data_IF_473656795941
#
_entry.id   IF_473656795941
#
_cell.length_a   1.000
_cell.length_b   1.000
_cell.length_c   1.000
_cell.angle_alpha   90.00
_cell.angle_beta   90.00
_cell.angle_gamma   90.00
#
_symmetry.space_group_name_H-M   'P 1'
#
loop_
_entity.id
_entity.type
_entity.pdbx_description
1 polymer ?
#
# COMPACT_ATOMS: atom_id res chain seq x y z
N UNK A 1 -5.75 5.89 19.06
CA UNK A 1 -5.00 6.94 20.51
C UNK A 1 -3.78 6.37 19.84
N UNK A 2 -2.94 7.67 19.17
CA UNK A 2 -1.73 7.20 19.30
C UNK A 2 -0.49 8.50 20.05
N UNK A 3 0.49 7.69 20.84
CA UNK A 3 1.52 8.34 21.31
C UNK A 3 3.00 8.97 20.82
N UNK A 4 3.22 10.02 21.13
CA UNK A 4 4.19 10.27 20.58
C UNK A 4 5.50 9.94 21.60
N UNK A 5 6.74 9.25 21.68
CA UNK A 5 7.69 9.19 22.09
C UNK A 5 9.01 9.64 21.80
N UNK A 6 9.26 10.55 22.80
CA UNK A 6 10.84 10.95 23.22
C UNK A 6 11.34 10.00 24.23
N UNK A 7 12.46 9.55 24.06
CA UNK A 7 13.46 8.60 24.11
C UNK A 7 14.88 9.53 25.05
N UNK A 8 14.60 9.67 26.32
CA UNK A 8 16.08 10.60 27.03
C UNK A 8 16.83 9.20 27.57
N UNK A 9 18.32 8.78 27.45
CA UNK A 9 19.14 7.64 27.80
C UNK A 9 19.53 8.57 29.24
N UNK A 10 19.84 7.68 30.34
CA UNK A 10 20.99 7.46 31.25
C UNK A 10 20.93 6.00 31.74
N UNK A 11 21.92 5.54 30.81
CA UNK A 11 22.76 4.35 31.68
C UNK A 11 23.15 4.32 32.87
N UNK A 12 22.30 3.87 34.22
CA UNK A 12 22.93 3.63 35.13
C UNK A 12 22.78 1.97 35.07
N UNK A 13 23.69 1.16 35.58
CA UNK A 13 23.94 -0.26 35.61
C UNK A 13 22.69 -0.91 35.87
N UNK A 14 22.04 -2.02 35.08
CA UNK A 14 21.23 -2.94 35.28
C UNK A 14 19.52 -2.60 34.97
N UNK A 15 19.48 -1.51 35.10
CA UNK A 15 17.89 -0.70 35.08
C UNK A 15 17.77 0.34 33.61
N UNK A 16 17.26 0.35 32.87
CA UNK A 16 16.32 1.21 31.82
C UNK A 16 15.37 1.91 32.30
N UNK A 17 15.36 2.95 32.81
CA UNK A 17 14.51 4.06 33.03
C UNK A 17 13.67 4.38 31.54
N UNK A 18 12.33 4.43 31.31
CA UNK A 18 11.77 4.95 30.06
C UNK A 18 10.85 5.80 30.79
N UNK A 19 10.68 7.26 30.53
CA UNK A 19 9.37 8.26 30.78
C UNK A 19 8.85 8.53 29.45
N UNK A 20 7.26 8.02 28.93
CA UNK A 20 6.70 8.63 28.03
C UNK A 20 5.97 9.61 28.53
N UNK A 21 5.92 10.33 27.91
CA UNK A 21 5.21 11.53 28.29
C UNK A 21 3.82 11.81 26.95
N UNK A 22 3.05 11.29 27.51
CA UNK A 22 1.46 11.45 26.38
C UNK A 22 0.50 13.11 26.89
N UNK A 23 1.59 14.17 25.68
CA UNK A 23 0.94 15.57 25.75
C UNK A 23 -0.18 15.71 25.14
N UNK A 24 -0.61 14.98 23.85
CA UNK A 24 -2.20 15.22 23.06
C UNK A 24 -2.42 13.82 22.55
N UNK A 25 -3.51 14.29 21.99
CA UNK A 25 -4.10 12.81 21.14
C UNK A 25 -4.42 12.72 19.93
N UNK A 26 -3.55 12.59 18.84
CA UNK A 26 -4.18 12.65 17.36
C UNK A 26 -5.62 11.72 17.60
N UNK A 27 -6.68 12.65 17.27
CA UNK A 27 -7.71 12.12 17.38
C UNK A 27 -7.61 10.69 16.17
N UNK A 28 -8.68 9.39 16.28
CA UNK A 28 -8.63 8.40 15.57
C UNK A 28 -9.88 9.03 14.39
N UNK A 29 -9.52 9.74 13.75
CA UNK A 29 -10.54 10.79 12.94
C UNK A 29 -11.32 9.61 11.65
N UNK A 30 -11.98 9.30 11.98
CA UNK A 30 -13.09 8.48 10.55
C UNK A 30 -13.12 9.83 9.30
N UNK A 31 -12.83 10.93 9.82
CA UNK A 31 -12.97 12.23 8.96
C UNK A 31 -11.91 12.39 8.11
N UNK A 32 -10.31 12.06 8.84
CA UNK A 32 -9.21 12.06 8.25
C UNK A 32 -8.56 11.44 7.83
N UNK A 33 -9.92 9.93 7.18
CA UNK A 33 -9.09 9.58 6.78
C UNK A 33 -8.79 9.35 5.03
N UNK A 34 -8.14 10.54 4.90
CA UNK A 34 -7.89 11.32 3.65
C UNK A 34 -7.15 10.36 2.82
N UNK A 35 -7.69 10.32 1.50
CA UNK A 35 -6.79 10.06 0.08
C UNK A 35 -5.36 9.35 0.24
N UNK A 36 -3.93 10.25 1.32
CA UNK A 36 -2.51 9.35 1.39
C UNK A 36 -2.87 8.24 2.70
N UNK A 37 -3.73 7.67 2.98
CA UNK A 37 -4.22 6.44 4.06
C UNK A 37 -4.12 5.30 3.40
N UNK A 38 -4.61 5.41 1.95
CA UNK A 38 -4.53 4.27 0.99
C UNK A 38 -3.01 3.37 0.83
N UNK A 39 -3.07 2.06 1.98
CA UNK A 39 -1.91 1.30 1.63
C UNK A 39 -1.87 0.23 1.46
N UNK A 40 -1.87 -0.29 -0.20
CA UNK A 40 -2.10 -2.03 -0.44
C UNK A 40 -0.80 -2.46 -0.15
N UNK A 41 -0.71 -3.47 0.56
CA UNK A 41 0.39 -4.59 0.61
C UNK A 41 -0.12 -6.19 0.20
N UNK A 42 0.60 -6.81 -0.93
CA UNK A 42 0.23 -7.89 -1.83
C UNK A 42 0.38 -8.97 -0.31
N UNK A 43 0.06 -10.13 0.14
CA UNK A 43 0.10 -11.23 0.42
C UNK A 43 0.12 -12.08 -0.34
N UNK A 44 1.09 -12.81 -0.53
CA UNK A 44 1.11 -13.98 -1.72
C UNK A 44 0.16 -14.98 -1.18
N UNK A 45 -0.82 -15.90 -1.60
CA UNK A 45 -1.38 -16.63 -1.25
C UNK A 45 -0.81 -18.20 -1.49
N UNK A 46 0.01 -18.49 -2.32
CA UNK A 46 0.63 -19.05 -2.71
C UNK A 46 1.91 -19.73 -1.67
N UNK A 47 2.59 -18.75 -1.05
CA UNK A 47 3.43 -18.85 -0.12
C UNK A 47 2.79 -19.26 1.39
N UNK A 48 1.71 -18.54 1.45
CA UNK A 48 1.12 -19.39 2.93
C UNK A 48 0.57 -20.91 2.71
N UNK A 49 -0.06 -20.98 1.62
CA UNK A 49 -0.37 -22.84 0.96
C UNK A 49 0.91 -23.71 1.36
N UNK A 50 2.09 -23.19 0.41
CA UNK A 50 3.13 -24.16 0.74
C UNK A 50 3.78 -24.10 2.43
N UNK A 51 3.85 -22.77 2.60
CA UNK A 51 4.76 -22.78 4.47
C UNK A 51 3.91 -23.70 5.22
N UNK A 52 2.93 -23.19 5.12
CA UNK A 52 2.04 -24.05 6.13
C UNK A 52 1.02 -25.21 5.73
N UNK A 53 1.26 -25.36 4.74
CA UNK A 53 0.78 -27.06 4.05
C UNK A 53 -0.39 -27.31 3.98
N UNK A 54 -1.21 -25.82 3.84
CA UNK A 54 -2.31 -26.28 3.58
C UNK A 54 -3.29 -25.87 2.18
N UNK A 55 -4.21 -26.38 1.91
CA UNK A 55 -5.35 -27.33 0.55
C UNK A 55 -5.71 -25.55 0.20
N UNK A 56 -5.60 -25.03 -0.88
CA UNK A 56 -6.11 -23.99 -1.34
C UNK A 56 -8.39 -24.27 -1.49
N UNK A 57 -8.76 -23.50 -0.34
CA UNK A 57 -9.94 -23.45 -0.16
C UNK A 57 -10.43 -24.20 0.95
N UNK A 58 -9.65 -24.87 1.24
CA UNK A 58 -9.64 -26.37 2.41
C UNK A 58 -10.08 -24.90 4.08
N UNK A 59 -11.08 -25.24 4.96
CA UNK A 59 -10.87 -24.83 6.12
C UNK A 59 -9.89 -23.85 6.88
N UNK A 60 -8.77 -24.75 6.93
CA UNK A 60 -7.28 -24.23 7.41
C UNK A 60 -6.62 -23.05 6.46
N UNK A 61 -7.08 -23.65 4.97
CA UNK A 61 -6.56 -22.09 4.23
C UNK A 61 -7.10 -20.51 4.55
N UNK A 62 -8.83 -20.45 4.46
CA UNK A 62 -9.13 -19.46 5.05
C UNK A 62 -9.12 -19.28 6.23
N UNK A 63 -8.64 -20.21 7.39
CA UNK A 63 -8.17 -19.90 9.15
C UNK A 63 -7.02 -19.03 8.70
N UNK A 64 -5.60 -19.35 7.59
CA UNK A 64 -4.60 -18.81 7.57
C UNK A 64 -4.54 -17.74 7.00
N UNK A 65 -5.34 -17.45 6.12
CA UNK A 65 -5.41 -16.26 5.28
C UNK A 65 -6.76 -15.03 6.29
N UNK A 66 -7.30 -15.65 7.21
CA UNK A 66 -7.93 -14.54 8.28
C UNK A 66 -7.29 -13.94 9.16
N UNK A 67 -6.01 -14.93 9.94
CA UNK A 67 -4.87 -14.31 10.64
C UNK A 67 -4.30 -13.40 9.97
N UNK A 68 -3.75 -14.18 8.90
CA UNK A 68 -2.76 -12.74 8.35
C UNK A 68 -3.43 -11.51 7.82
N UNK A 69 -4.55 -11.95 7.35
CA UNK A 69 -5.74 -10.57 7.19
C UNK A 69 -6.13 -9.57 8.78
N UNK A 70 -6.52 -10.11 9.42
CA UNK A 70 -6.39 -9.64 10.77
C UNK A 70 -5.17 -9.07 11.79
N UNK A 71 -3.83 -9.32 11.48
CA UNK A 71 -2.76 -9.69 12.13
C UNK A 71 -2.19 -7.99 11.48
N UNK A 72 -2.52 -7.90 9.96
CA UNK A 72 -1.81 -6.67 8.68
C UNK A 72 -2.42 -5.45 9.37
N UNK A 73 -4.25 -5.35 9.62
CA UNK A 73 -4.92 -4.15 10.04
C UNK A 73 -4.35 -3.68 11.10
N UNK A 74 -3.52 -4.69 12.29
CA UNK A 74 -2.89 -3.53 13.33
C UNK A 74 -2.32 -2.33 12.89
N UNK A 75 -1.05 -2.92 11.61
CA UNK A 75 -0.30 -1.83 10.60
C UNK A 75 -0.97 -1.12 9.87
N UNK A 76 -1.79 -0.93 10.03
CA UNK A 76 -2.58 0.33 8.88
C UNK A 76 -2.20 -0.32 7.55
N UNK A 77 -1.75 -1.19 7.47
CA UNK A 77 -2.26 -2.20 6.01
C UNK A 77 -3.27 -2.11 5.91
N UNK A 78 -3.84 -2.01 4.28
CA UNK A 78 -4.74 -2.76 3.85
C UNK A 78 -4.65 -4.13 3.11
N UNK A 79 -4.57 -4.82 3.08
CA UNK A 79 -3.95 -6.12 2.86
C UNK A 79 -4.64 -6.68 1.33
N UNK A 80 -4.42 -7.14 0.49
CA UNK A 80 -4.83 -7.88 0.06
C UNK A 80 -4.29 -9.46 -0.35
N UNK A 81 -4.70 -10.37 -1.22
CA UNK A 81 -4.17 -11.54 -1.29
C UNK A 81 -3.95 -11.57 -2.65
N UNK A 82 -3.12 -11.78 -3.52
CA UNK A 82 -2.84 -12.30 -4.98
C UNK A 82 -2.19 -13.41 -5.29
N UNK A 83 -2.66 -14.23 -6.54
CA UNK A 83 -2.12 -15.61 -6.67
C UNK A 83 -1.67 -14.48 -8.77
N UNK A 84 -0.79 -14.43 -9.31
CA UNK A 84 -0.15 -14.40 -10.24
C UNK A 84 -0.37 -15.67 -11.29
N UNK A 85 -1.07 -15.60 -12.50
CA UNK A 85 -1.11 -16.10 -13.63
C UNK A 85 -0.08 -15.72 -14.78
N UNK A 86 -0.26 -16.24 -15.88
CA UNK A 86 0.69 -15.90 -17.16
C UNK A 86 0.37 -14.93 -17.72
N UNK A 87 1.73 -14.12 -18.01
CA UNK A 87 1.42 -12.78 -18.59
C UNK A 87 1.20 -11.66 -17.79
N UNK A 88 1.55 -11.65 -16.38
CA UNK A 88 1.26 -10.93 -15.88
C UNK A 88 0.08 -10.36 -15.14
N UNK A 89 -1.15 -11.48 -15.50
CA UNK A 89 -2.64 -11.25 -14.92
C UNK A 89 -2.41 -11.58 -13.49
N UNK A 90 -3.17 -10.77 -12.52
CA UNK A 90 -3.16 -11.09 -11.39
C UNK A 90 -4.54 -11.26 -10.81
N UNK A 91 -4.97 -12.34 -10.19
CA UNK A 91 -6.07 -12.60 -9.56
C UNK A 91 -5.80 -12.10 -7.54
N UNK A 92 -6.57 -10.82 -7.90
CA UNK A 92 -6.28 -10.13 -6.04
C UNK A 92 -7.91 -10.47 -5.83
N UNK A 93 -7.84 -10.20 -4.01
CA UNK A 93 -9.18 -10.20 -3.33
C UNK A 93 -8.39 -10.18 -1.92
N UNK A 94 -9.14 -9.07 -1.49
CA UNK A 94 -9.29 -9.37 0.19
C UNK A 94 -9.83 -9.92 0.93
N UNK A 95 -11.08 -10.27 0.57
CA UNK A 95 -11.86 -11.61 1.30
C UNK A 95 -11.50 -12.71 0.34
N UNK A 96 -11.12 -13.87 1.05
CA UNK A 96 -11.33 -15.12 0.23
C UNK A 96 -12.62 -15.73 -0.33
N UNK A 97 -13.40 -15.28 0.98
CA UNK A 97 -15.19 -15.87 0.80
C UNK A 97 -15.77 -14.91 -0.19
N UNK A 98 -17.20 -15.66 -1.25
CA UNK A 98 -18.12 -15.02 -1.17
C UNK A 98 -18.37 -14.07 -1.12
N UNK A 99 -18.96 -13.20 -1.79
CA UNK A 99 -19.87 -11.34 -0.88
C UNK A 99 -21.10 -11.64 -0.65
N UNK A 100 -21.54 -13.10 -0.40
CA UNK A 100 -23.06 -13.36 0.24
C UNK A 100 -22.52 -14.25 1.31
N UNK A 101 -21.28 -14.12 1.65
CA UNK A 101 -20.75 -15.08 2.80
C UNK A 101 -20.78 -14.20 4.08
N UNK A 102 -21.18 -14.23 5.52
CA UNK A 102 -21.00 -13.17 6.79
C UNK A 102 -19.88 -13.05 6.95
N UNK A 103 -18.48 -13.91 6.54
CA UNK A 103 -17.36 -13.26 7.10
C UNK A 103 -16.75 -12.06 5.24
N UNK A 104 -17.05 -11.75 4.65
CA UNK A 104 -17.09 -10.84 3.65
C UNK A 104 -17.61 -9.43 3.94
N UNK A 105 -18.95 -9.48 4.80
CA UNK A 105 -18.95 -8.13 5.53
C UNK A 105 -18.34 -7.41 6.98
N UNK A 106 -17.87 -8.99 6.83
CA UNK A 106 -16.93 -8.80 8.65
C UNK A 106 -15.50 -7.80 8.05
N UNK A 107 -15.04 -8.37 7.14
CA UNK A 107 -13.62 -8.14 6.80
C UNK A 107 -14.11 -6.74 5.62
N UNK A 108 -14.94 -6.33 5.02
CA UNK A 108 -15.13 -4.84 4.36
C UNK A 108 -15.40 -4.22 4.75
N UNK A 109 -16.47 -4.24 5.98
CA UNK A 109 -17.00 -3.32 6.91
C UNK A 109 -15.87 -2.94 7.83
N UNK A 110 -14.27 -3.59 8.17
CA UNK A 110 -13.61 -2.84 9.39
C UNK A 110 -12.68 -1.59 9.09
N UNK A 111 -13.01 -0.58 9.81
CA UNK A 111 -12.62 0.71 9.99
C UNK A 111 -11.37 0.85 9.85
N UNK A 112 -10.48 -0.25 10.01
CA UNK A 112 -8.87 -0.18 9.65
C UNK A 112 -8.76 -0.31 8.46
N UNK A 113 -10.06 -1.19 7.57
CA UNK A 113 -9.27 -1.34 5.92
C UNK A 113 -9.87 -0.11 5.65
N UNK A 114 -8.82 0.87 4.64
CA UNK A 114 -8.89 1.62 3.85
C UNK A 114 -9.82 1.52 2.20
N UNK A 115 -8.75 -0.08 1.77
CA UNK A 115 -9.67 0.02 0.41
C UNK A 115 -9.26 -1.54 0.63
N UNK A 116 -9.81 -2.31 -0.38
CA UNK A 116 -10.36 -3.85 -0.63
C UNK A 116 -10.34 -4.07 -2.18
N UNK A 117 -9.39 -5.42 -2.37
CA UNK A 117 -9.78 -5.70 -3.63
C UNK A 117 -10.54 -6.86 -4.08
N UNK A 118 -11.66 -6.79 -5.11
CA UNK A 118 -12.62 -6.98 -5.63
C UNK A 118 -12.06 -8.27 -6.23
N UNK A 119 -12.44 -9.67 -6.12
CA UNK A 119 -11.72 -10.76 -7.45
C UNK A 119 -12.79 -10.47 -8.91
N UNK A 120 -11.80 -10.48 -9.63
CA UNK A 120 -12.42 -10.54 -11.36
C UNK A 120 -13.33 -11.73 -11.27
N UNK A 121 -12.39 -12.65 -10.88
CA UNK A 121 -13.06 -13.81 -11.34
C UNK A 121 -12.92 -15.15 -9.81
N UNK A 122 -13.57 -16.28 -9.56
CA UNK A 122 -13.67 -16.84 -8.52
C UNK A 122 -12.66 -17.59 -7.97
N UNK A 123 -12.38 -17.08 -6.65
CA UNK A 123 -11.15 -17.37 -5.71
C UNK A 123 -10.90 -18.90 -5.94
N UNK A 124 -12.10 -19.05 -5.36
CA UNK A 124 -12.19 -20.93 -5.18
C UNK A 124 -13.20 -21.61 -6.59
N UNK A 125 -12.68 -22.38 -6.81
CA UNK A 125 -13.50 -22.88 -7.92
C UNK A 125 -15.35 -23.12 -7.98
N UNK A 126 -16.21 -22.77 -8.00
CA UNK A 126 -17.69 -22.58 -7.91
C UNK A 126 -18.45 -23.47 -8.39
N UNK A 127 -17.90 -23.91 -9.58
CA UNK A 127 -18.66 -24.35 -10.51
C UNK A 127 -19.36 -23.82 -11.71
N UNK A 128 -19.06 -22.02 -10.92
CA UNK A 128 -20.16 -21.26 -11.84
C UNK A 128 -19.34 -20.47 -12.89
N UNK A 129 -19.44 -20.39 -14.05
CA UNK A 129 -18.74 -19.08 -14.67
C UNK A 129 -17.94 -17.80 -14.28
N UNK A 130 -16.74 -17.75 -14.89
CA UNK A 130 -16.29 -16.11 -14.21
C UNK A 130 -17.14 -14.88 -13.63
N UNK A 131 -18.17 -14.95 -15.23
CA UNK A 131 -18.89 -13.52 -15.41
C UNK A 131 -20.48 -13.70 -14.62
N UNK A 132 -20.69 -15.08 -14.33
CA UNK A 132 -21.94 -14.96 -13.26
C UNK A 132 -21.43 -14.99 -11.57
N UNK A 133 -20.46 -15.45 -11.65
CA UNK A 133 -19.45 -14.94 -10.17
C UNK A 133 -19.11 -13.46 -10.07
N UNK A 134 -18.65 -12.86 -10.76
CA UNK A 134 -18.06 -11.41 -10.75
C UNK A 134 -19.84 -10.32 -10.85
N UNK A 135 -20.66 -11.04 -11.16
CA UNK A 135 -21.95 -10.20 -11.17
C UNK A 135 -22.64 -10.46 -10.07
N UNK A 136 -22.79 -11.58 -9.37
CA UNK A 136 -22.90 -11.74 -8.10
C UNK A 136 -22.43 -10.92 -7.35
N UNK A 137 -20.87 -11.03 -7.02
CA UNK A 137 -20.10 -9.97 -6.07
C UNK A 137 -20.28 -8.52 -5.83
N UNK A 138 -20.05 -7.85 -7.16
CA UNK A 138 -20.58 -6.74 -7.55
C UNK A 138 -21.99 -6.55 -7.05
N UNK A 139 -23.23 -7.28 -7.94
CA UNK A 139 -24.53 -6.95 -7.11
C UNK A 139 -24.60 -6.70 -5.84
N UNK A 140 -24.38 -7.51 -5.08
CA UNK A 140 -23.96 -7.80 -3.41
C UNK A 140 -23.07 -6.67 -2.74
N UNK A 141 -22.05 -6.99 -3.15
CA UNK A 141 -21.06 -5.52 -2.94
C UNK A 141 -21.85 -3.76 -3.24
N UNK A 142 -22.16 -3.99 -3.85
CA UNK A 142 -22.78 -2.36 -4.17
C UNK A 142 -23.79 -1.74 -3.26
N UNK A 143 -24.76 -2.94 -2.82
CA UNK A 143 -25.65 -2.59 -2.00
C UNK A 143 -24.97 -2.15 -0.68
N UNK A 144 -24.08 -2.28 -0.14
CA UNK A 144 -23.07 -2.37 0.92
C UNK A 144 -22.21 -1.15 1.28
N UNK A 145 -22.40 -0.11 1.98
CA UNK A 145 -21.72 1.41 2.42
C UNK A 145 -20.50 1.42 2.60
N UNK A 146 -19.55 0.75 2.09
CA UNK A 146 -18.30 0.18 2.17
C UNK A 146 -18.23 0.13 0.89
N UNK A 147 -18.86 -0.18 0.36
CA UNK A 147 -18.30 -0.41 -1.39
C UNK A 147 -17.32 0.61 -2.23
N UNK A 148 -17.35 1.87 -1.50
CA UNK A 148 -16.97 2.99 -2.17
C UNK A 148 -14.86 2.71 -1.99
N UNK A 149 -14.80 1.71 -0.92
CA UNK A 149 -13.56 1.40 -0.84
C UNK A 149 -13.13 0.27 -1.63
N UNK A 150 -13.79 -0.27 -2.37
CA UNK A 150 -13.86 -1.27 -3.51
C UNK A 150 -12.79 -0.95 -4.78
N UNK A 151 -12.03 -1.86 -4.62
CA UNK A 151 -11.08 -1.57 -6.56
C UNK A 151 -10.56 -2.95 -6.61
N UNK A 152 -10.82 -2.93 -8.40
CA UNK A 152 -10.06 -4.09 -9.02
C UNK A 152 -8.76 -4.06 -9.57
N UNK A 153 -7.98 -4.98 -9.26
CA UNK A 153 -6.78 -5.28 -9.75
C UNK A 153 -6.51 -6.36 -10.58
N UNK A 154 -6.21 -6.42 -11.98
CA UNK A 154 -6.92 -6.92 -13.13
C UNK A 154 -5.24 -7.51 -13.27
N UNK A 155 -4.66 -6.56 -13.65
CA UNK A 155 -3.45 -6.82 -14.34
C UNK A 155 -1.90 -6.06 -13.79
N UNK A 156 -0.60 -6.52 -13.69
CA UNK A 156 0.33 -6.09 -12.86
C UNK A 156 1.14 -5.82 -14.21
N UNK A 157 1.40 -4.38 -14.05
CA UNK A 157 2.72 -3.82 -15.05
C UNK A 157 2.34 -3.87 -16.93
N UNK A 158 1.63 -4.04 -17.49
CA UNK A 158 1.10 -3.97 -19.01
C UNK A 158 2.49 -3.49 -19.83
N UNK A 159 2.63 -3.96 -20.89
CA UNK A 159 3.69 -3.70 -21.80
C UNK A 159 3.52 -3.13 -23.56
N UNK A 160 2.60 -3.87 -23.70
CA UNK A 160 2.06 -3.87 -25.55
C UNK A 160 0.14 -3.20 -25.03
N UNK A 161 0.04 -3.25 -26.26
CA UNK A 161 -0.74 -2.16 -26.60
C UNK A 161 -2.02 -3.84 -26.41
N UNK A 162 -1.86 -5.22 -26.36
CA UNK A 162 -2.66 -5.81 -25.78
C UNK A 162 -2.84 -6.20 -24.96
N UNK A 163 -1.54 -5.95 -23.94
CA UNK A 163 -1.94 -6.07 -22.53
C UNK A 163 -3.05 -4.59 -21.89
N UNK A 164 -2.93 -3.50 -22.90
CA UNK A 164 -3.80 -2.45 -22.33
C UNK A 164 -5.18 -2.43 -22.68
N UNK A 165 -5.69 -3.29 -24.03
CA UNK A 165 -6.54 -3.87 -24.50
C UNK A 165 -7.38 -4.71 -23.34
N UNK A 166 -6.43 -5.76 -23.37
CA UNK A 166 -7.05 -6.50 -22.12
C UNK A 166 -8.00 -5.77 -20.81
N UNK A 167 -6.80 -5.09 -20.70
CA UNK A 167 -7.22 -4.15 -19.14
C UNK A 167 -8.74 -3.43 -19.77
N UNK A 168 -8.64 -3.00 -20.56
CA UNK A 168 -9.89 -2.17 -20.78
C UNK A 168 -11.17 -3.20 -21.20
N UNK A 169 -11.11 -4.58 -21.43
CA UNK A 169 -11.98 -5.09 -22.11
C UNK A 169 -12.43 -5.72 -20.14
N UNK A 170 -11.52 -6.18 -19.71
CA UNK A 170 -12.13 -6.46 -18.10
C UNK A 170 -12.71 -5.57 -17.17
N UNK A 171 -12.16 -4.24 -17.31
CA UNK A 171 -12.94 -2.96 -16.82
C UNK A 171 -14.29 -2.63 -17.54
N UNK A 172 -14.31 -2.89 -18.65
CA UNK A 172 -15.83 -2.76 -19.73
C UNK A 172 -16.96 -3.55 -19.09
N UNK A 173 -16.50 -5.21 -18.64
CA UNK A 173 -16.97 -6.27 -18.35
C UNK A 173 -17.39 -5.46 -16.61
N UNK A 174 -16.81 -4.96 -15.84
CA UNK A 174 -17.10 -4.98 -14.73
C UNK A 174 -17.83 -3.56 -14.41
N UNK A 175 -17.66 -2.89 -15.45
CA UNK A 175 -18.53 -1.37 -15.37
C UNK A 175 -19.83 -1.72 -16.03
N UNK A 176 -19.98 -2.54 -16.58
CA UNK A 176 -21.04 -3.09 -16.91
C UNK A 176 -22.52 -3.02 -15.83
N UNK A 177 -21.52 -3.86 -15.01
CA UNK A 177 -22.66 -3.82 -13.62
C UNK A 177 -22.62 -3.20 -12.64
N UNK A 178 -21.34 -2.32 -12.94
CA UNK A 178 -20.94 -1.10 -11.65
C UNK A 178 -20.17 -0.05 -12.54
N UNK A 179 -20.85 0.61 -13.51
CA UNK A 179 -20.03 2.05 -13.96
C UNK A 179 -19.35 2.99 -12.61
N UNK A 180 -19.57 3.13 -11.07
CA UNK A 180 -18.87 3.11 -10.42
C UNK A 180 -17.40 2.66 -9.96
N UNK A 181 -17.02 1.39 -10.39
CA UNK A 181 -16.01 0.67 -9.81
C UNK A 181 -14.64 1.28 -10.28
N UNK A 182 -14.17 1.56 -9.29
CA UNK A 182 -12.36 1.82 -9.73
C UNK A 182 -11.65 0.85 -10.38
N UNK A 183 -11.24 1.16 -11.26
CA UNK A 183 -10.09 -0.30 -11.53
C UNK A 183 -9.00 0.30 -10.79
N UNK A 184 -7.84 -0.10 -10.91
CA UNK A 184 -6.25 0.15 -10.42
C UNK A 184 -5.08 -0.71 -11.99
N UNK A 185 -4.19 0.03 -12.02
CA UNK A 185 -3.36 -0.55 -13.41
C UNK A 185 -2.19 0.41 -12.58
N UNK A 186 -0.73 -0.87 -12.48
CA UNK A 186 0.12 -1.09 -12.04
C UNK A 186 1.06 -0.13 -13.69
N UNK A 187 2.15 0.48 -13.38
CA UNK A 187 3.03 0.66 -14.58
C UNK A 187 4.02 1.38 -13.93
N UNK A 188 5.27 1.19 -15.04
CA UNK A 188 6.20 1.42 -14.99
C UNK A 188 6.83 2.25 -16.54
N UNK A 189 6.17 1.72 -17.44
CA UNK A 189 6.73 2.08 -19.24
C UNK A 189 4.98 2.29 -19.51
N UNK A 190 4.81 3.26 -20.79
CA UNK A 190 3.74 3.04 -21.47
C UNK A 190 4.08 1.35 -22.86
N UNK A 191 2.72 1.50 -23.36
CA UNK A 191 2.86 0.44 -24.05
C UNK A 191 4.00 0.61 -25.16
N UNK A 192 5.22 -0.31 -25.68
CA UNK A 192 6.00 -0.40 -26.37
C UNK A 192 5.93 -0.48 -28.11
N UNK A 193 4.58 -1.06 -28.28
CA UNK A 193 4.35 -0.98 -29.55
C UNK A 193 2.83 -0.11 -30.03
N UNK A 194 2.81 1.05 -29.18
CA UNK A 194 2.22 2.35 -29.35
C UNK A 194 2.28 3.33 -30.02
N UNK A 195 1.70 3.46 -32.23
CA UNK A 195 1.95 4.50 -32.81
C UNK A 195 1.98 5.90 -32.59
N UNK A 196 0.67 5.87 -31.39
CA UNK A 196 0.35 7.11 -30.96
C UNK A 196 1.77 7.62 -29.94
N UNK A 197 2.36 7.40 -29.89
CA UNK A 197 3.84 8.15 -28.85
C UNK A 197 4.72 7.81 -29.75
N UNK A 198 5.13 9.29 -29.88
CA UNK A 198 6.75 9.53 -31.13
C UNK A 198 8.01 8.96 -29.97
N UNK A 199 8.02 8.67 -28.66
CA UNK A 199 8.56 7.37 -27.90
C UNK A 199 8.22 7.37 -26.57
N UNK A 200 8.95 6.04 -25.99
CA UNK A 200 8.41 5.34 -24.63
C UNK A 200 8.24 6.18 -23.52
N UNK A 201 8.64 7.75 -23.49
CA UNK A 201 8.67 8.82 -22.34
C UNK A 201 7.12 9.11 -22.47
N UNK A 202 6.99 10.17 -23.80
CA UNK A 202 5.42 10.62 -24.03
C UNK A 202 4.26 9.04 -23.72
N UNK A 203 5.12 7.84 -24.54
CA UNK A 203 4.07 6.80 -24.21
C UNK A 203 3.30 6.77 -22.48
N UNK A 204 4.92 6.41 -21.54
CA UNK A 204 4.04 6.52 -19.96
C UNK A 204 3.67 7.59 -20.06
N UNK A 205 3.82 9.05 -20.11
CA UNK A 205 2.83 9.78 -19.56
C UNK A 205 1.52 10.29 -20.23
N UNK A 206 1.17 9.28 -21.06
CA UNK A 206 0.16 9.21 -21.96
C UNK A 206 -1.08 8.17 -21.44
N UNK A 207 -0.42 7.03 -20.43
CA UNK A 207 -1.36 5.74 -19.99
C UNK A 207 -2.68 6.45 -19.50
N UNK A 208 -2.51 7.77 -18.48
CA UNK A 208 -4.25 7.92 -17.97
C UNK A 208 -4.96 8.44 -19.65
N UNK A 209 -4.30 8.92 -20.63
CA UNK A 209 -4.93 8.84 -21.75
C UNK A 209 -5.62 7.63 -22.57
N UNK A 210 -4.49 6.99 -22.43
CA UNK A 210 -4.86 5.37 -23.00
C UNK A 210 -5.72 4.59 -22.49
N UNK A 211 -5.96 4.55 -20.35
CA UNK A 211 -6.77 3.70 -19.72
C UNK A 211 -8.27 4.21 -19.87
N UNK A 212 -8.03 5.99 -19.64
CA UNK A 212 -9.85 6.79 -19.71
C UNK A 212 -11.21 5.93 -20.67
N UNK A 213 -12.02 5.81 -20.19
CA UNK A 213 -12.42 6.05 -18.88
C UNK A 213 -12.00 4.60 -17.69
N UNK A 214 -11.52 3.94 -18.36
CA UNK A 214 -11.69 2.01 -17.49
C UNK A 214 -11.13 2.20 -16.29
N UNK A 215 -9.95 3.13 -15.95
CA UNK A 215 -8.90 3.18 -15.20
C UNK A 215 -9.35 4.16 -14.36
N UNK A 216 -9.36 4.30 -12.74
CA UNK A 216 -9.13 5.00 -11.98
C UNK A 216 -7.77 5.59 -10.45
N UNK A 217 -7.69 4.26 -10.48
CA UNK A 217 -6.26 3.88 -10.01
C UNK A 217 -4.83 4.10 -10.85
N UNK A 218 -4.33 5.03 -11.05
CA UNK A 218 -3.03 5.31 -12.03
C UNK A 218 -1.92 4.45 -10.74
N UNK A 219 -1.34 3.90 -10.48
CA UNK A 219 -0.37 3.48 -9.83
C UNK A 219 1.11 3.27 -10.59
N UNK A 220 2.07 4.38 -10.37
CA UNK A 220 3.08 4.45 -10.98
C UNK A 220 4.15 3.69 -10.39
N UNK A 221 5.47 3.46 -11.05
CA UNK A 221 6.73 3.27 -10.10
C UNK A 221 7.62 4.25 -9.93
N UNK A 222 7.89 4.81 -8.47
CA UNK A 222 9.14 5.47 -8.13
C UNK A 222 10.07 5.06 -8.90
N UNK A 223 10.95 4.02 -9.32
CA UNK A 223 12.24 4.01 -10.01
C UNK A 223 12.09 4.52 -11.31
N UNK A 224 10.94 4.83 -11.96
CA UNK A 224 10.52 5.61 -12.85
C UNK A 224 10.49 7.22 -13.02
N UNK A 225 9.87 7.67 -11.79
CA UNK A 225 10.25 8.88 -11.09
C UNK A 225 11.68 9.22 -11.20
N UNK A 226 11.99 8.65 -10.48
CA UNK A 226 13.39 8.91 -9.86
C UNK A 226 13.95 10.49 -9.42
N UNK A 227 14.57 11.11 -9.96
CA UNK A 227 14.94 12.42 -8.69
C UNK A 227 14.10 13.46 -9.72
N UNK A 228 13.67 13.02 -10.64
CA UNK A 228 12.41 13.92 -11.36
C UNK A 228 11.24 14.50 -10.87
N UNK A 229 11.48 15.47 -10.07
CA UNK A 229 10.31 16.28 -9.30
C UNK A 229 9.02 16.87 -10.51
N UNK A 230 9.97 17.41 -11.40
CA UNK A 230 8.65 18.10 -12.53
C UNK A 230 8.07 17.28 -13.78
N UNK A 231 8.88 15.64 -13.25
CA UNK A 231 8.32 14.05 -13.62
C UNK A 231 6.69 14.00 -12.90
N UNK A 232 7.16 14.12 -11.60
CA UNK A 232 5.70 13.66 -10.95
C UNK A 232 4.87 14.84 -10.91
N UNK A 233 5.14 16.24 -11.16
CA UNK A 233 4.17 17.07 -11.61
C UNK A 233 3.17 16.87 -12.96
N UNK A 234 4.16 16.45 -13.76
CA UNK A 234 3.62 15.90 -15.16
C UNK A 234 2.67 15.08 -15.57
N UNK A 235 2.70 13.99 -14.34
CA UNK A 235 2.20 12.76 -14.39
C UNK A 235 0.38 13.34 -13.61
N UNK A 236 0.96 13.92 -12.09
CA UNK A 236 -0.13 14.22 -11.55
C UNK A 236 -0.64 15.56 -12.64
N UNK A 237 -0.66 15.96 -13.66
CA UNK A 237 -1.55 17.08 -14.63
C UNK A 237 -2.22 16.13 -15.37
N UNK A 238 -1.76 14.99 -15.87
CA UNK A 238 -2.38 14.11 -16.61
C UNK A 238 -3.68 13.88 -15.84
N UNK A 239 -3.92 13.64 -14.29
CA UNK A 239 -4.88 12.90 -13.85
C UNK A 239 -6.08 13.86 -13.54
N UNK A 240 -7.15 13.20 -13.51
CA UNK A 240 -8.29 13.90 -13.66
C UNK A 240 -9.35 13.55 -12.28
N UNK A 241 -9.30 14.20 -11.31
CA UNK A 241 -9.84 14.06 -10.42
C UNK A 241 -11.20 14.53 -10.20
N UNK A 242 -11.82 14.97 -10.97
CA UNK A 242 -13.17 15.03 -11.21
C UNK A 242 -14.02 13.51 -11.79
N UNK A 243 -13.53 13.06 -12.47
CA UNK A 243 -13.91 11.59 -12.86
C UNK A 243 -13.23 10.49 -12.09
N UNK A 244 -12.87 11.06 -10.61
CA UNK A 244 -12.81 9.70 -9.57
C UNK A 244 -11.32 9.35 -9.73
N UNK A 245 -10.51 9.90 -10.40
CA UNK A 245 -8.78 9.62 -10.77
C UNK A 245 -8.29 9.95 -9.63
N UNK A 246 -7.43 9.06 -9.47
CA UNK A 246 -6.22 8.86 -7.92
C UNK A 246 -4.76 8.70 -8.92
N UNK A 247 -3.89 8.82 -8.33
CA UNK A 247 -2.51 8.86 -8.67
C UNK A 247 -1.75 8.33 -7.35
N UNK A 248 -1.41 6.80 -7.54
CA UNK A 248 -0.50 6.50 -6.49
C UNK A 248 0.80 6.06 -7.08
N UNK A 249 1.67 5.42 -6.17
CA UNK A 249 2.97 5.32 -6.50
C UNK A 249 3.11 3.94 -5.56
N UNK A 250 4.37 3.14 -6.04
CA UNK A 250 4.97 1.85 -5.57
C UNK A 250 6.18 1.75 -5.68
N UNK A 251 7.45 0.98 -4.72
CA UNK A 251 8.71 0.41 -4.80
C UNK A 251 8.44 -0.90 -4.76
N UNK A 252 9.60 -1.59 -5.54
CA UNK A 252 9.55 -3.05 -5.63
C UNK A 252 10.91 -3.48 -5.51
N UNK A 253 11.53 -4.16 -6.44
CA UNK A 253 12.88 -3.95 -6.62
C UNK A 253 14.17 -2.67 -6.82
N UNK A 254 13.31 -1.54 -7.66
CA UNK A 254 13.87 0.15 -7.91
C UNK A 254 12.41 0.58 -6.90
N UNK A 255 13.30 1.86 -6.43
CA UNK A 255 14.46 2.47 -6.84
C UNK A 255 15.47 1.59 -5.72
N UNK A 256 16.75 1.81 -5.95
CA UNK A 256 17.34 1.64 -5.03
C UNK A 256 18.24 2.58 -4.14
N UNK A 257 19.40 2.56 -3.28
CA UNK A 257 20.03 3.77 -2.42
C UNK A 257 20.82 4.55 -3.99
N UNK A 258 20.63 5.80 -3.43
CA UNK A 258 20.58 7.05 -2.29
C UNK A 258 18.87 7.11 -2.27
N UNK A 259 17.68 6.24 -3.47
CA UNK A 259 16.30 6.06 -2.80
C UNK A 259 15.70 5.57 -1.98
N UNK A 260 14.68 5.99 -1.28
CA UNK A 260 14.02 5.35 -0.53
C UNK A 260 13.72 4.46 -0.52
N UNK A 261 13.54 3.08 -0.08
CA UNK A 261 12.83 1.59 -0.20
C UNK A 261 12.76 0.80 0.80
N UNK A 262 12.18 -0.22 0.54
CA UNK A 262 12.22 -1.53 1.96
C UNK A 262 13.36 -2.33 1.71
N UNK A 263 14.47 -2.19 0.93
CA UNK A 263 15.50 -3.43 1.07
C UNK A 263 15.96 -3.47 2.31
N UNK A 264 16.60 -4.45 2.76
CA UNK A 264 16.96 -5.23 4.26
C UNK A 264 18.01 -3.98 4.67
N UNK A 265 19.03 -3.73 3.70
CA UNK A 265 20.48 -2.90 3.81
C UNK A 265 20.07 -1.81 4.33
N UNK A 266 18.64 -1.06 3.69
CA UNK A 266 18.33 0.43 3.85
C UNK A 266 18.34 0.73 5.84
N UNK A 267 18.77 2.09 5.58
CA UNK A 267 18.01 2.31 7.70
C UNK A 267 16.85 2.64 7.63
N UNK A 268 16.19 2.81 8.73
CA UNK A 268 15.25 3.09 9.32
C UNK A 268 14.49 4.50 8.75
N UNK A 269 14.99 4.78 8.64
CA UNK A 269 15.01 6.55 8.22
C UNK A 269 14.59 6.54 6.43
N UNK A 270 15.07 5.77 5.45
CA UNK A 270 15.10 5.38 4.30
C UNK A 270 13.87 4.71 4.19
N UNK A 271 13.41 4.01 4.84
CA UNK A 271 12.31 2.82 4.84
C UNK A 271 10.68 3.78 5.00
N UNK A 272 11.05 5.08 6.42
CA UNK A 272 9.87 5.95 6.19
C UNK A 272 9.70 7.16 5.29
N UNK A 273 11.29 7.38 4.64
CA UNK A 273 11.38 8.62 3.75
C UNK A 273 10.19 7.64 2.16
N UNK A 274 9.93 6.69 2.33
CA UNK A 274 9.24 5.97 1.12
C UNK A 274 7.71 7.34 1.20
N UNK A 275 7.19 6.91 2.54
CA UNK A 275 6.07 7.51 2.74
C UNK A 275 6.00 9.25 2.74
N UNK A 276 7.36 9.86 3.02
CA UNK A 276 7.81 11.05 2.89
C UNK A 276 7.63 11.74 1.40
N UNK A 277 7.95 10.80 0.73
CA UNK A 277 8.17 11.58 -1.16
C UNK A 277 6.60 11.03 -1.28
N UNK A 278 5.94 10.29 -1.10
CA UNK A 278 4.11 10.09 -1.47
C UNK A 278 3.62 11.02 -1.05
N UNK A 279 3.83 11.90 0.31
CA UNK A 279 3.25 13.52 0.71
C UNK A 279 4.06 14.08 -0.42
N UNK A 280 5.16 14.51 -0.58
CA UNK A 280 5.57 15.57 -1.06
C UNK A 280 5.08 15.64 -2.57
N UNK A 281 5.43 14.59 -3.04
CA UNK A 281 4.73 14.92 -4.78
C UNK A 281 3.82 14.61 -4.78
N UNK A 282 2.66 14.38 -3.50
CA UNK A 282 0.99 14.76 -4.34
C UNK A 282 0.62 13.05 -4.16
N UNK A 283 1.17 12.28 -3.94
CA UNK A 283 0.17 11.01 -4.34
C UNK A 283 -0.66 10.72 -3.68
N UNK A 284 -1.39 10.04 -4.09
CA UNK A 284 -3.06 9.57 -3.26
C UNK A 284 -3.47 8.46 -2.45
N UNK A 285 -2.44 7.61 -3.05
CA UNK A 285 -2.40 6.24 -2.05
C UNK A 285 -0.61 5.32 -2.43
N UNK A 286 -0.52 4.29 -1.69
CA UNK A 286 0.69 3.41 -2.21
C UNK A 286 0.50 2.54 -1.97
N UNK A 287 1.32 1.92 -2.96
CA UNK A 287 1.22 0.10 -2.87
C UNK A 287 2.68 -0.78 -2.45
N UNK A 288 2.56 -1.50 -2.22
CA UNK A 288 3.74 -2.78 -1.76
C UNK A 288 3.45 -3.98 -2.40
N UNK A 289 4.24 -4.30 -3.17
CA UNK A 289 4.44 -5.23 -4.57
C UNK A 289 4.05 -6.84 -3.49
N UNK A 290 5.03 -7.10 -2.01
CA UNK A 290 4.79 -8.71 -1.69
C UNK A 290 5.35 -7.46 -0.32
N UNK A 291 4.60 -8.69 0.55
CA UNK A 291 4.84 -8.73 2.37
C UNK A 291 5.60 -10.30 3.00
N UNK A 292 5.01 -11.38 1.98
CA UNK A 292 5.36 -12.53 2.15
C UNK A 292 6.40 -12.85 1.51
N UNK A 293 6.59 -13.08 0.50
CA UNK A 293 7.62 -13.05 -0.87
C UNK A 293 8.94 -13.62 -0.76
N UNK A 294 9.20 -14.45 0.39
CA UNK A 294 10.10 -15.03 0.38
C UNK A 294 10.57 -16.73 -0.26
N UNK A 295 11.31 -17.08 -0.46
CA UNK A 295 11.48 -18.78 -1.16
C UNK A 295 10.52 -19.38 -0.75
N UNK A 296 10.11 -20.06 -1.42
CA UNK A 296 9.41 -21.88 -1.01
C UNK A 296 9.85 -22.02 -0.23
N UNK A 297 8.92 -22.60 0.98
CA UNK A 297 9.39 -23.77 2.06
C UNK A 297 7.93 -24.72 2.36
N UNK A 298 8.37 -25.52 2.69
CA UNK A 298 7.35 -26.68 3.07
C UNK A 298 6.81 -27.05 4.65
N UNK A 299 7.25 -26.03 5.50
CA UNK A 299 7.53 -26.13 7.19
C UNK A 299 7.56 -25.03 7.38
N UNK A 300 6.72 -24.25 8.60
CA UNK A 300 6.19 -22.86 8.92
C UNK A 300 7.45 -22.81 9.76
N UNK A 301 8.53 -23.71 10.29
CA UNK A 301 9.66 -23.24 10.84
C UNK A 301 10.80 -23.17 10.43
N UNK A 302 10.71 -23.24 9.05
CA UNK A 302 11.59 -23.23 8.16
C UNK A 302 12.85 -22.32 8.01
N UNK A 303 13.73 -22.04 7.82
CA UNK A 303 14.63 -20.75 7.63
C UNK A 303 14.32 -19.94 6.69
N UNK A 304 14.31 -18.46 7.30
CA UNK A 304 13.82 -17.74 5.84
C UNK A 304 14.77 -17.38 4.98
N UNK A 305 14.56 -17.61 3.65
CA UNK A 305 15.63 -17.16 2.13
C UNK A 305 14.82 -16.25 1.61
N UNK A 306 15.55 -15.10 1.19
CA UNK A 306 15.09 -14.16 0.56
C UNK A 306 14.73 -14.25 -0.93
N UNK A 307 14.45 -14.57 -2.15
CA UNK A 307 14.14 -15.04 -2.92
C UNK A 307 15.32 -14.25 -3.99
N UNK A 308 16.01 -14.97 -4.88
CA UNK A 308 16.96 -15.08 -5.68
C UNK A 308 16.55 -13.91 -7.03
N UNK A 309 17.13 -13.14 -7.36
CA UNK A 309 16.96 -12.11 -8.54
C UNK A 309 16.17 -10.58 -7.62
N UNK A 310 16.10 -10.85 -6.34
CA UNK A 310 15.50 -9.67 -5.76
C UNK A 310 16.62 -8.87 -5.22
N UNK A 311 15.98 -7.70 -4.73
CA UNK A 311 17.02 -6.77 -3.56
C UNK A 311 16.89 -8.02 -2.15
N UNK A 312 17.85 -7.73 -1.06
CA UNK A 312 17.70 -8.85 0.03
C UNK A 312 16.61 -8.12 0.68
N UNK A 313 15.38 -8.63 1.13
CA UNK A 313 14.30 -8.41 1.69
C UNK A 313 12.85 -7.74 1.25
N UNK A 314 13.12 -7.17 -0.15
CA UNK A 314 12.04 -7.15 -0.84
C UNK A 314 11.19 -8.07 -1.36
N UNK A 315 9.68 -7.63 -1.37
CA UNK A 315 8.59 -8.31 -1.04
C UNK A 315 8.43 -9.19 0.06
N UNK A 316 9.48 -8.51 0.95
CA UNK A 316 9.11 -9.44 2.40
C UNK A 316 9.51 -8.45 3.64
N UNK A 317 8.02 -8.30 4.68
CA UNK A 317 7.92 -7.35 5.50
C UNK A 317 7.24 -7.81 7.16
N UNK A 318 6.95 -9.57 6.84
CA UNK A 318 6.72 -10.26 8.06
C UNK A 318 7.37 -11.26 7.90
N UNK A 319 7.03 -12.37 8.93
CA UNK A 319 7.94 -13.20 9.14
C UNK A 319 6.99 -14.43 9.73
N UNK A 320 7.14 -15.69 9.45
CA UNK A 320 6.33 -16.65 10.47
C UNK A 320 6.69 -16.71 11.70
N UNK A 321 5.81 -16.71 12.50
CA UNK A 321 6.57 -16.78 14.33
C UNK A 321 6.98 -17.79 14.26
N UNK A 322 7.04 -18.81 13.73
CA UNK A 322 7.27 -20.23 13.99
C UNK A 322 8.72 -20.56 13.56
N UNK A 323 9.28 -19.67 13.05
CA UNK A 323 10.54 -19.91 12.89
C UNK A 323 11.64 -19.09 13.76
N UNK A 324 10.79 -18.09 15.28
CA UNK A 324 11.53 -17.37 15.96
C UNK A 324 11.05 -18.06 17.70
N UNK A 325 9.82 -18.67 17.66
CA UNK A 325 9.13 -19.10 18.82
C UNK A 325 8.03 -20.40 18.64
N UNK A 326 7.42 -21.07 19.48
CA UNK A 326 6.44 -21.61 19.50
C UNK A 326 5.12 -20.61 18.99
N UNK A 327 5.40 -19.70 18.68
CA UNK A 327 4.21 -18.41 18.58
C UNK A 327 3.73 -18.71 16.84
N UNK A 328 2.32 -19.10 16.38
CA UNK A 328 1.82 -18.89 15.07
C UNK A 328 1.28 -18.26 14.82
N UNK A 329 1.78 -16.78 15.29
CA UNK A 329 1.55 -15.37 15.29
C UNK A 329 1.87 -15.00 14.16
N UNK A 330 2.20 -14.06 13.31
CA UNK A 330 3.00 -13.52 12.17
C UNK A 330 3.82 -12.50 12.70
N UNK A 331 5.09 -12.28 12.71
CA UNK A 331 6.26 -11.61 13.54
C UNK A 331 6.76 -10.31 12.43
N UNK A 332 6.46 -9.02 13.00
CA UNK A 332 6.61 -7.88 12.17
C UNK A 332 8.79 -7.94 12.02
N UNK A 333 8.52 -7.38 10.79
CA UNK A 333 10.03 -6.83 10.62
C UNK A 333 10.31 -5.09 11.56
N UNK A 334 11.59 -4.78 11.44
CA UNK A 334 11.64 -3.59 11.52
C UNK A 334 11.30 -2.72 10.93
N UNK A 335 11.13 -3.27 9.32
CA UNK A 335 10.60 -2.59 8.32
C UNK A 335 9.47 -2.19 7.90
N UNK A 336 8.16 -3.19 8.60
CA UNK A 336 6.81 -2.89 8.93
C UNK A 336 6.82 -1.79 9.93
N UNK A 337 7.24 -2.42 10.81
CA UNK A 337 7.47 -1.27 12.00
C UNK A 337 8.12 0.57 11.85
N UNK A 338 8.38 0.34 10.85
CA UNK A 338 9.25 1.58 10.14
C UNK A 338 8.35 2.16 8.96
N UNK A 339 7.46 1.31 8.47
CA UNK A 339 6.61 1.83 7.37
C UNK A 339 5.15 2.43 8.82
N UNK A 340 4.82 1.38 9.67
CA UNK A 340 4.13 2.48 10.10
C UNK A 340 4.45 3.69 11.12
N UNK A 341 5.58 3.67 11.23
CA UNK A 341 5.96 4.75 11.37
C UNK A 341 6.45 6.20 10.68
N UNK A 342 6.53 6.08 9.63
CA UNK A 342 6.33 6.89 8.23
C UNK A 342 4.85 6.98 8.13
N UNK A 343 3.87 6.32 8.02
CA UNK A 343 2.43 6.25 8.00
C UNK A 343 1.91 7.26 9.19
N UNK A 344 2.27 7.23 10.08
CA UNK A 344 2.08 8.19 11.25
C UNK A 344 2.97 9.44 10.93
N UNK A 345 3.60 10.02 10.59
CA UNK A 345 4.44 10.95 10.17
C UNK A 345 3.40 11.68 9.52
N UNK A 346 2.65 11.07 7.91
CA UNK A 346 1.96 11.84 6.82
C UNK A 346 0.51 12.17 8.22
N UNK A 347 0.29 11.64 8.73
CA UNK A 347 -1.29 11.94 9.82
C UNK A 347 -0.68 12.74 10.84
N UNK A 348 0.66 13.45 11.23
CA UNK A 348 1.15 14.82 11.23
C UNK A 348 1.14 15.79 10.48
N UNK A 349 1.57 15.58 9.40
CA UNK A 349 1.66 16.80 7.85
C UNK A 349 0.15 16.69 7.99
N UNK A 350 -0.82 15.94 7.76
CA UNK A 350 -2.41 16.29 7.46
C UNK A 350 -3.01 17.07 9.04
N UNK A 351 -2.62 16.80 9.91
CA UNK A 351 -2.90 17.75 10.83
C UNK A 351 -2.12 19.05 10.74
N UNK A 352 -1.21 19.35 10.46
CA UNK A 352 -0.38 20.78 9.78
C UNK A 352 -1.17 20.98 9.02
N UNK A 353 -1.11 20.49 7.63
CA UNK A 353 -1.66 21.11 6.53
C UNK A 353 -3.23 20.83 6.43
N UNK A 354 -4.54 20.48 7.65
CA UNK A 354 -5.64 21.04 7.94
C UNK A 354 -5.63 22.44 8.66
N UNK A 355 -4.70 22.93 8.90
CA UNK A 355 -4.18 24.57 9.96
C UNK A 355 -4.08 25.50 8.99
N UNK A 356 -2.76 24.77 8.50
CA UNK A 356 -1.90 25.99 7.33
C UNK A 356 -1.84 25.36 5.96
N UNK A 357 -2.65 24.99 5.22
CA UNK A 357 -2.36 24.48 4.18
C UNK A 357 -1.46 23.66 3.37
N UNK A 358 -1.61 23.09 2.52
CA UNK A 358 -0.37 21.84 2.04
C UNK A 358 0.81 22.56 1.81
N UNK A 359 0.87 23.46 1.61
CA UNK A 359 2.21 23.99 1.04
C UNK A 359 2.93 24.39 2.37
N UNK A 360 2.60 24.97 3.20
CA UNK A 360 3.28 25.28 4.72
C UNK A 360 3.47 23.68 5.10
N UNK A 361 2.66 22.86 5.40
CA UNK A 361 3.24 21.16 5.52
C UNK A 361 4.28 20.48 4.75
N UNK A 362 4.40 21.03 3.41
CA UNK A 362 5.29 20.57 2.82
C UNK A 362 7.04 21.45 2.52
N UNK A 363 6.61 23.21 3.80
CA UNK A 363 7.32 23.60 3.71
C UNK A 363 8.00 23.06 5.29
N UNK A 364 7.59 22.48 6.18
CA UNK A 364 7.63 21.81 7.18
C UNK A 364 9.21 20.87 7.36
N UNK A 365 8.49 20.18 6.48
CA UNK A 365 9.36 19.07 5.70
C UNK A 365 11.27 19.32 5.25
N UNK A 366 11.19 20.79 4.51
CA UNK A 366 12.47 21.52 4.44
C UNK A 366 12.76 22.00 5.72
N UNK A 367 12.13 22.92 6.06
CA UNK A 367 12.19 23.74 7.48
C UNK A 367 13.22 22.69 8.32
N UNK A 368 13.04 21.78 8.55
CA UNK A 368 13.01 20.23 9.62
C UNK A 368 14.58 20.01 9.24
N UNK A 369 14.55 19.72 7.75
CA UNK A 369 15.76 19.36 7.35
C UNK A 369 15.20 17.66 6.96
N UNK A 370 14.08 17.04 7.07
CA UNK A 370 13.37 16.19 7.24
C UNK A 370 13.66 14.95 5.75
N UNK A 371 12.91 16.41 4.90
CA UNK A 371 13.25 15.67 3.61
C UNK A 371 13.23 16.93 2.64
N UNK A 372 14.31 16.58 1.43
CA UNK A 372 14.25 17.59 0.17
C UNK A 372 13.64 17.07 -0.73
N UNK A 373 13.86 15.57 -1.10
CA UNK A 373 13.93 14.63 -2.47
C UNK A 373 14.42 13.29 -2.15
N UNK A 374 14.07 12.64 -3.19
CA UNK A 374 14.79 11.43 -3.11
C UNK A 374 16.03 10.79 -2.89
N UNK A 375 16.89 11.85 -3.28
CA UNK A 375 18.07 11.32 -2.86
C UNK A 375 18.76 12.69 -1.18
N UNK A 376 18.33 13.24 -0.97
CA UNK A 376 18.30 13.78 -0.21
C UNK A 376 17.15 14.23 1.41
N UNK A 377 17.46 13.43 2.38
CA UNK A 377 16.53 13.85 3.64
C UNK A 377 17.53 13.16 4.79
N UNK A 378 16.69 13.42 5.93
CA UNK A 378 17.29 12.76 7.13
C UNK A 378 17.87 11.37 7.32
N UNK A 379 18.96 11.01 7.33
CA UNK A 379 19.27 9.63 8.01
C UNK A 379 19.60 9.57 9.84
N UNK A 380 19.24 10.79 10.27
CA UNK A 380 19.12 10.88 11.73
C UNK A 380 17.34 11.04 12.08
N UNK A 381 17.38 10.80 13.46
CA UNK A 381 15.83 11.38 14.09
C UNK A 381 15.63 12.60 14.14
N UNK A 382 16.61 13.42 14.27
CA UNK A 382 16.43 14.56 15.01
C UNK A 382 15.36 15.02 14.22
N UNK A 383 15.24 15.33 12.86
CA UNK A 383 14.83 16.45 12.11
C UNK A 383 13.42 15.72 12.14
N UNK A 384 13.33 14.28 12.07
CA UNK A 384 11.44 13.99 12.42
C UNK A 384 10.83 14.73 13.93
N UNK A 385 11.97 14.50 15.20
CA UNK A 385 11.22 15.01 16.78
C UNK A 385 11.24 16.67 16.85
N UNK A 386 12.14 17.21 16.01
CA UNK A 386 11.94 18.68 15.36
C UNK A 386 10.25 19.34 14.89
N UNK A 387 10.47 18.28 13.64
CA UNK A 387 9.29 17.92 12.95
C UNK A 387 7.73 17.58 13.99
N UNK A 388 7.92 16.71 14.67
CA UNK A 388 6.63 16.46 15.33
C UNK A 388 6.87 17.45 16.72
N UNK A 389 7.79 18.25 17.52
CA UNK A 389 7.51 19.27 18.13
C UNK A 389 7.09 20.28 17.53
N UNK A 390 7.33 20.76 16.57
CA UNK A 390 6.36 21.86 15.64
C UNK A 390 4.84 21.70 15.32
N UNK A 391 4.86 20.72 14.85
CA UNK A 391 3.32 20.50 14.74
C UNK A 391 2.65 20.48 16.22
N UNK A 392 3.08 20.01 16.66
CA UNK A 392 2.74 19.81 18.49
C UNK A 392 2.59 21.43 19.10
N UNK A 393 3.85 22.19 19.24
CA UNK A 393 3.68 23.44 19.64
C UNK A 393 2.59 24.47 19.11
N UNK A 394 2.59 24.65 17.33
CA UNK A 394 1.29 25.27 16.33
C UNK A 394 -0.07 24.48 16.35
N UNK A 395 -0.11 23.08 17.06
CA UNK A 395 -1.52 22.66 16.92
C UNK A 395 -2.34 22.53 18.38
N UNK A 396 -1.57 22.37 18.80
CA UNK A 396 -2.14 22.66 20.55
C UNK A 396 -2.40 23.68 20.91
N UNK A 397 -2.84 24.80 20.82
CA UNK A 397 -4.34 25.92 20.86
C UNK A 397 -5.16 25.52 20.07
N UNK A 398 -6.15 24.93 20.92
CA UNK A 398 -7.40 25.05 21.05
C UNK A 398 -8.31 23.98 21.08
N UNK A 399 -8.08 24.09 23.19
CA UNK A 399 -8.52 23.41 24.01
C UNK A 399 -9.29 24.45 24.69
N UNK A 400 -9.57 26.05 24.76
CA UNK A 400 -10.59 26.77 24.87
C UNK A 400 -11.44 27.65 24.29
N UNK A 401 -12.27 26.74 23.42
CA UNK A 401 -13.65 27.02 23.31
C UNK A 401 -14.48 26.49 23.95
#
# INVERSE_FOLDING_TARGET
MYFDFDLDFLLESTYMRWTITVTFTIKRSERFMSVVSLKLTQISDTVIEDRFGVEHGSSEWYEALDQHYKWLLQYKISPYFCRWRENMRVLTYTCPWPADHPKSDEYYSDPRLAAYAVPYSPVVSCGDTAKDSLQREVEILRTKNHWRKAYFYLWDEPLNLEHYEGIRNMASDIHAYAPDARIMTTYYCGPSDSPLASNNFEAFLKIPEFLRPHTQIYCTSEWVIGNREELAKDIIAEIQPENGEEWWTYVCMGPSDPHPNWHLGMRGTQHRAVMWRVWKEGGTGFLYWGANCYEKAMSPSAEIRFRRGLPPGDGVLYYPGQVFSSSQEPVASLRLERLLSGLQDIEYFKLYASRFGRDESLHLLEKTGMYQGPERYTHEHMPIDVMRGEVFRTCRSDNNI
#
